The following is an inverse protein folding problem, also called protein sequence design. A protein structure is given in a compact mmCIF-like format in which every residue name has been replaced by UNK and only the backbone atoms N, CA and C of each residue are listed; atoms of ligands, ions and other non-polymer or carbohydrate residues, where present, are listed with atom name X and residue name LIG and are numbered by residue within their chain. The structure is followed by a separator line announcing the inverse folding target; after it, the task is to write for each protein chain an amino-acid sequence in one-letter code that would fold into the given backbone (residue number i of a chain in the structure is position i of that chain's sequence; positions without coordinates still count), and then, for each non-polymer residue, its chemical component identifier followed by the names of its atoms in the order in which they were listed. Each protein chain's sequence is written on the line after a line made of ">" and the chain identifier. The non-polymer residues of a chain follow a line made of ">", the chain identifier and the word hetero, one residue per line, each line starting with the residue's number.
data_IF_491885055108
#
_entry.id   IF_491885055108
#
_cell.length_a   1.000
_cell.length_b   1.000
_cell.length_c   1.000
_cell.angle_alpha   90.00
_cell.angle_beta   90.00
_cell.angle_gamma   90.00
#
_symmetry.space_group_name_H-M   'P 1'
#
loop_
_entity.id
_entity.type
_entity.pdbx_description
1 polymer ?
#
# COMPACT_ATOMS: atom_id res chain seq x y z
N UNK A 1 -3.67 -10.81 18.59
CA UNK A 1 -2.77 -9.54 18.43
C UNK A 1 -2.05 -9.15 17.58
N UNK A 2 -1.31 -9.96 16.87
CA UNK A 2 -0.06 -9.19 15.75
C UNK A 2 -0.98 -8.74 14.22
N UNK A 3 -2.16 -9.80 13.92
CA UNK A 3 -3.27 -9.59 12.95
C UNK A 3 -4.04 -8.17 13.43
N UNK A 4 -4.50 -7.82 14.23
CA UNK A 4 -5.13 -6.71 14.81
C UNK A 4 -4.19 -5.42 14.48
N UNK A 5 -3.52 -5.30 14.85
CA UNK A 5 -1.83 -4.20 14.62
C UNK A 5 -2.01 -4.12 13.28
N UNK A 6 -1.36 -5.23 12.53
CA UNK A 6 -1.39 -4.97 10.97
C UNK A 6 -2.33 -4.38 10.37
N UNK A 7 -3.98 -4.76 10.90
CA UNK A 7 -5.12 -4.41 10.34
C UNK A 7 -4.99 -2.94 10.77
N UNK A 8 -4.73 -2.37 12.05
CA UNK A 8 -4.77 -0.84 12.16
C UNK A 8 -3.77 -0.11 11.33
N UNK A 9 -2.71 -0.60 11.16
CA UNK A 9 -1.37 -0.06 10.02
C UNK A 9 -2.43 0.16 8.89
N UNK A 10 -2.99 -1.37 8.30
CA UNK A 10 -3.51 -1.15 7.02
C UNK A 10 -4.09 0.26 7.05
N UNK A 11 -5.27 0.20 8.03
CA UNK A 11 -6.69 1.35 7.99
C UNK A 11 -6.22 2.64 8.03
N UNK A 12 -5.10 2.72 8.75
CA UNK A 12 -4.12 4.03 9.02
C UNK A 12 -4.00 4.43 7.52
N UNK A 13 -3.24 3.41 6.72
CA UNK A 13 -2.43 3.34 5.92
C UNK A 13 -3.57 4.23 4.55
N UNK A 14 -4.54 3.65 4.26
CA UNK A 14 -5.52 3.67 3.61
C UNK A 14 -6.21 5.13 4.06
N UNK A 15 -6.71 5.44 5.18
CA UNK A 15 -6.82 6.46 5.50
C UNK A 15 -6.20 7.24 4.73
N UNK A 16 -4.51 7.41 4.93
CA UNK A 16 -3.86 8.47 4.36
C UNK A 16 -3.66 8.87 3.03
N UNK A 17 -4.00 7.13 2.16
CA UNK A 17 -4.43 7.43 0.79
C UNK A 17 -5.69 8.10 0.36
N UNK A 18 -6.82 7.87 1.10
CA UNK A 18 -7.91 8.71 0.91
C UNK A 18 -7.62 10.50 1.10
N UNK A 19 -7.28 10.71 2.49
CA UNK A 19 -6.92 12.08 2.37
C UNK A 19 -5.44 12.66 0.97
N UNK A 20 -4.73 11.77 0.51
CA UNK A 20 -4.35 12.24 -0.71
C UNK A 20 -5.40 11.75 -2.25
N UNK A 21 -6.74 11.89 -2.02
CA UNK A 21 -7.36 11.33 -3.26
C UNK A 21 -7.18 10.32 -4.02
N UNK A 22 -6.94 9.16 -3.10
CA UNK A 22 -6.28 8.09 -3.58
C UNK A 22 -7.88 6.92 -3.36
N UNK A 23 -8.15 5.96 -3.75
CA UNK A 23 -9.40 4.72 -3.29
C UNK A 23 -8.82 4.66 -1.89
N UNK A 24 -10.22 4.55 -1.31
CA UNK A 24 -10.15 3.98 -0.10
C UNK A 24 -10.12 2.18 0.62
N UNK A 25 -10.17 1.62 -0.14
CA UNK A 25 -9.25 -0.02 -0.18
C UNK A 25 -8.10 -0.39 -1.15
N UNK A 26 -6.96 0.71 -1.14
CA UNK A 26 -6.02 0.89 -1.46
C UNK A 26 -4.82 1.48 -0.39
N UNK A 27 -3.80 0.72 -0.17
CA UNK A 27 -2.52 1.37 0.72
C UNK A 27 -1.70 2.55 -0.39
N UNK A 28 -1.17 3.72 0.41
CA UNK A 28 -0.80 4.49 -0.22
C UNK A 28 0.69 4.16 -0.94
N UNK A 29 1.20 3.12 -0.24
CA UNK A 29 2.62 2.35 -0.70
C UNK A 29 2.05 1.55 -1.92
N UNK A 30 0.66 0.96 -1.68
CA UNK A 30 0.39 -0.04 -3.18
C UNK A 30 0.30 1.31 -4.64
N UNK A 31 -0.48 2.42 -4.03
CA UNK A 31 -0.65 3.66 -5.12
C UNK A 31 0.74 4.38 -5.70
N UNK A 32 1.60 4.17 -4.65
CA UNK A 32 2.83 4.94 -5.01
C UNK A 32 3.91 3.82 -5.84
N UNK A 33 3.33 2.38 -5.92
CA UNK A 33 3.99 1.75 -6.92
C UNK A 33 3.16 1.27 -8.10
N UNK A 34 1.71 1.63 -8.03
CA UNK A 34 1.27 1.33 -9.59
C UNK A 34 1.47 2.99 -9.90
N UNK A 35 1.48 4.00 -9.55
CA UNK A 35 1.48 5.10 -9.99
C UNK A 35 3.25 5.71 -10.96
N UNK A 36 3.78 4.87 -9.86
CA UNK A 36 5.28 5.13 -10.38
C UNK A 36 5.48 4.19 -11.82
N UNK A 37 4.80 3.12 -11.95
CA UNK A 37 4.46 1.67 -12.97
C UNK A 37 4.05 2.29 -14.25
N UNK A 38 3.54 3.66 -13.85
CA UNK A 38 2.61 4.69 -14.80
C UNK A 38 3.95 5.85 -15.37
N UNK A 39 4.88 5.28 -14.79
CA UNK A 39 5.53 6.67 -15.29
C UNK A 39 5.58 8.40 -14.66
N UNK A 40 4.42 8.39 -13.98
CA UNK A 40 4.45 10.01 -12.97
C UNK A 40 5.15 10.12 -12.25
N UNK A 41 5.41 11.40 -12.83
CA UNK A 41 6.82 12.30 -12.54
C UNK A 41 6.98 12.18 -10.57
N UNK A 42 6.17 12.35 -10.06
CA UNK A 42 6.04 12.55 -8.66
C UNK A 42 6.15 11.15 -7.91
N UNK A 43 5.63 10.32 -8.01
CA UNK A 43 5.11 9.04 -7.48
C UNK A 43 6.14 8.18 -6.87
N UNK A 44 6.76 8.78 -8.48
CA UNK A 44 8.50 7.46 -8.52
C UNK A 44 9.27 7.95 -7.44
N UNK A 45 9.18 8.67 -6.95
CA UNK A 45 10.07 9.72 -5.70
C UNK A 45 9.48 9.54 -4.61
N UNK A 46 7.92 9.39 -4.52
CA UNK A 46 7.54 9.29 -3.11
C UNK A 46 7.44 7.59 -3.27
N UNK A 47 7.43 6.91 -4.24
CA UNK A 47 7.49 5.39 -3.79
C UNK A 47 9.13 4.67 -3.17
N UNK A 48 9.59 5.72 -3.91
CA UNK A 48 11.37 4.94 -3.53
C UNK A 48 11.26 5.98 -2.23
N UNK A 49 11.11 6.60 -1.68
CA UNK A 49 10.94 7.27 -0.07
C UNK A 49 10.27 6.69 0.67
N UNK A 50 9.02 5.76 0.42
CA UNK A 50 8.40 4.78 1.08
C UNK A 50 9.30 3.61 1.33
N UNK A 51 9.43 2.77 -0.06
CA UNK A 51 10.55 1.69 0.08
C UNK A 51 11.93 2.01 1.15
N UNK A 52 12.48 3.23 0.92
CA UNK A 52 13.12 3.76 2.09
C UNK A 52 13.38 3.81 3.41
N UNK A 53 12.00 4.07 4.24
CA UNK A 53 11.68 3.99 5.16
C UNK A 53 11.24 3.16 5.34
N UNK A 54 11.21 1.44 4.80
CA UNK A 54 10.38 0.88 5.26
C UNK A 54 11.50 -0.24 4.89
N UNK A 55 13.03 0.43 4.75
CA UNK A 55 14.95 -0.17 4.36
C UNK A 55 14.32 -1.89 4.80
N UNK A 56 13.82 -2.28 5.92
CA UNK A 56 13.50 -3.81 6.66
C UNK A 56 12.96 -4.59 5.99
N UNK A 57 11.99 -4.03 4.84
CA UNK A 57 10.82 -4.62 4.06
C UNK A 57 11.53 -4.42 2.12
N UNK A 58 12.12 -5.21 1.89
CA UNK A 58 12.41 -5.26 0.89
C UNK A 58 11.56 -4.98 -0.66
N UNK A 59 11.43 -4.20 -1.86
CA UNK A 59 10.35 -4.20 -2.26
C UNK A 59 8.98 -3.74 -1.69
N UNK A 60 8.60 -2.91 -0.46
CA UNK A 60 7.90 -2.70 0.73
C UNK A 60 6.54 -2.54 -0.27
N UNK A 61 6.84 -1.51 -1.51
CA UNK A 61 5.70 -0.92 -2.26
C UNK A 61 4.80 -1.64 -3.48
N UNK A 62 5.99 -2.58 -3.84
CA UNK A 62 5.95 -3.66 -4.80
C UNK A 62 4.47 -4.84 -4.26
N UNK A 63 5.70 -5.45 -2.84
CA UNK A 63 4.85 -6.01 -1.85
C UNK A 63 2.99 -5.99 -1.76
N UNK A 64 3.51 -4.53 -1.04
CA UNK A 64 1.91 -3.41 -1.15
C UNK A 64 0.56 -3.87 -2.51
N UNK A 65 1.25 -3.59 -3.95
CA UNK A 65 0.85 -4.19 -4.58
C UNK A 65 0.33 -5.08 -5.30
N UNK A 66 0.83 -6.12 -4.63
CA UNK A 66 0.68 -7.80 -4.88
C UNK A 66 -0.43 -7.81 -4.16
N UNK A 67 -0.13 -7.76 -2.82
CA UNK A 67 -1.39 -8.11 -1.40
C UNK A 67 -2.32 -7.24 -1.96
N UNK A 68 -2.93 -5.88 -2.69
CA UNK A 68 -3.69 -5.70 -2.68
C UNK A 68 -4.56 -6.28 -3.68
N UNK A 69 -3.98 -6.37 -5.12
CA UNK A 69 -4.57 -7.67 -6.37
C UNK A 69 -5.14 -8.53 -5.64
N UNK A 70 -4.26 -9.39 -5.09
CA UNK A 70 -4.66 -10.68 -3.83
C UNK A 70 -5.68 -10.30 -3.16
N UNK A 71 -6.58 -8.85 -2.77
CA UNK A 71 -7.14 -8.81 -1.55
C UNK A 71 -7.17 -9.53 -0.13
N UNK A 72 -5.40 -8.93 0.00
CA UNK A 72 -5.13 -9.63 1.31
C UNK A 72 -5.61 -9.15 2.76
N UNK A 73 -5.89 -7.94 1.80
CA UNK A 73 -6.51 -6.75 3.31
C UNK A 73 -7.81 -7.44 3.80
N UNK A 74 -8.33 -8.00 2.85
CA UNK A 74 -9.70 -8.64 3.20
C UNK A 74 -10.03 -10.06 3.84
N UNK A 75 -11.00 -10.05 4.90
CA UNK A 75 -11.23 -11.55 4.91
C UNK A 75 -10.96 -12.28 4.10
N UNK A 76 -10.52 -13.79 4.68
CA UNK A 76 -10.53 -14.66 3.51
C UNK A 76 -11.85 -15.10 3.04
N UNK A 77 -12.95 -15.08 3.85
CA UNK A 77 -14.00 -15.51 3.05
C UNK A 77 -15.12 -14.38 2.08
N UNK A 78 -14.17 -13.00 2.01
CA UNK A 78 -14.98 -12.31 0.87
C UNK A 78 -13.90 -11.85 -0.47
N UNK A 79 -12.85 -12.61 0.23
CA UNK A 79 -11.91 -12.81 -1.29
C UNK A 79 -12.30 -13.45 -2.20
N UNK A 80 -12.39 -12.93 -3.99
CA UNK A 80 -13.09 -13.32 -4.85
C UNK A 80 -11.64 -14.35 -5.55
#
# INVERSE_FOLDING_TARGET
>A
MKAWLLNLAIAVDQLGNVLLAGAPDETLSSRAHRMRAKGHRWWGWTAAAIDALFFFDPNHCARAYESEKQRLQQPRDLRN
#
